data_IF_402554429493
#
_entry.id   IF_402554429493
#
_cell.length_a   1.000
_cell.length_b   1.000
_cell.length_c   1.000
_cell.angle_alpha   90.00
_cell.angle_beta   90.00
_cell.angle_gamma   90.00
#
_symmetry.space_group_name_H-M   'P 1'
#
loop_
_entity.id
_entity.type
_entity.pdbx_description
1 polymer ?
#
# COMPACT_ATOMS: atom_id res chain seq x y z
N UNK A 1 9.50 11.12 -7.91
CA UNK A 1 8.67 10.20 -7.74
C UNK A 1 10.33 10.06 -6.84
N UNK A 2 11.20 9.93 -7.22
CA UNK A 2 12.86 9.53 -6.82
C UNK A 2 13.41 10.64 -5.52
N UNK A 3 12.97 11.61 -5.58
CA UNK A 3 12.99 12.51 -4.40
C UNK A 3 12.26 12.01 -2.94
N UNK A 4 11.33 11.48 -3.22
CA UNK A 4 10.37 11.07 -1.91
C UNK A 4 10.91 9.81 -1.66
N UNK A 5 11.38 8.55 -2.85
CA UNK A 5 11.93 7.18 -2.56
C UNK A 5 13.46 7.06 -1.94
N UNK A 6 13.95 8.38 -1.28
CA UNK A 6 15.21 8.31 -0.45
C UNK A 6 15.42 8.59 0.65
N UNK A 7 14.54 7.85 1.49
CA UNK A 7 14.88 7.23 3.16
C UNK A 7 15.10 8.53 3.90
N UNK A 8 13.85 9.56 3.36
CA UNK A 8 13.63 10.44 3.94
C UNK A 8 12.57 11.83 4.05
N UNK A 9 11.35 10.89 3.56
CA UNK A 9 10.13 11.41 4.04
C UNK A 9 10.39 12.01 5.59
N UNK A 10 10.65 12.84 5.98
CA UNK A 10 10.54 13.33 7.30
C UNK A 10 9.03 13.45 7.31
N UNK A 11 8.13 12.95 7.82
CA UNK A 11 6.80 12.80 8.64
C UNK A 11 6.37 13.92 9.02
N UNK A 12 7.58 14.89 9.11
CA UNK A 12 7.01 16.43 10.00
C UNK A 12 6.05 16.99 9.23
N UNK A 13 4.83 17.56 10.00
CA UNK A 13 3.84 18.28 9.17
C UNK A 13 3.81 19.08 8.23
N UNK A 14 5.02 19.34 7.80
CA UNK A 14 4.71 20.39 6.40
C UNK A 14 5.22 19.39 5.39
N UNK A 15 5.83 18.37 4.92
CA UNK A 15 6.01 17.44 4.42
C UNK A 15 4.72 17.02 3.79
N UNK A 16 4.35 16.38 5.28
CA UNK A 16 2.84 15.71 5.28
C UNK A 16 1.97 16.54 4.10
N UNK A 17 1.91 18.30 4.60
CA UNK A 17 1.05 18.63 3.78
C UNK A 17 0.94 19.02 2.70
N UNK A 18 2.73 18.99 2.07
CA UNK A 18 2.79 19.26 1.07
C UNK A 18 2.41 18.15 0.30
N UNK A 19 2.90 16.79 1.09
CA UNK A 19 1.73 15.60 -0.20
C UNK A 19 0.28 15.82 -0.64
N UNK A 20 -0.42 16.18 0.52
CA UNK A 20 -1.72 16.98 0.34
C UNK A 20 -1.86 17.89 -1.46
N UNK A 21 -1.29 19.04 -0.89
CA UNK A 21 -1.36 19.89 -1.65
C UNK A 21 -1.02 19.66 -2.92
N UNK A 22 0.27 18.71 -3.00
CA UNK A 22 0.44 18.08 -4.73
C UNK A 22 -0.64 17.21 -5.41
N UNK A 23 -1.32 16.33 -4.52
CA UNK A 23 -2.19 15.45 -4.34
C UNK A 23 -3.35 16.28 -5.38
N UNK A 24 -3.55 17.49 -4.49
CA UNK A 24 -4.95 18.13 -4.72
C UNK A 24 -4.57 18.87 -6.37
N UNK A 25 -3.44 19.41 -6.73
CA UNK A 25 -3.09 19.91 -7.66
C UNK A 25 -3.14 18.75 -9.01
N UNK A 26 -2.35 17.75 -9.01
CA UNK A 26 -2.42 16.74 -9.91
C UNK A 26 -3.97 16.27 -10.62
N UNK A 27 -4.99 16.05 -9.28
CA UNK A 27 -6.20 16.18 -9.39
C UNK A 27 -7.27 16.79 -10.14
N UNK A 28 -6.57 18.22 -9.65
CA UNK A 28 -7.60 19.44 -10.65
C UNK A 28 -6.97 19.89 -11.64
N UNK A 29 -5.78 18.75 -12.36
CA UNK A 29 -5.13 18.94 -13.48
C UNK A 29 -5.59 18.10 -14.84
N UNK A 30 -5.81 16.56 -13.82
CA UNK A 30 -6.16 15.22 -14.46
C UNK A 30 -7.30 14.10 -14.38
N UNK A 31 -7.79 15.36 -13.40
CA UNK A 31 -9.38 14.64 -13.14
C UNK A 31 -10.01 14.40 -14.22
N UNK A 32 -9.91 14.92 -15.59
CA UNK A 32 -11.10 15.44 -16.43
C UNK A 32 -10.36 13.99 -18.00
N UNK A 33 -9.06 13.82 -17.28
CA UNK A 33 -8.49 12.72 -17.96
C UNK A 33 -9.23 11.28 -18.82
N UNK A 34 -9.50 10.61 -19.82
CA UNK A 34 -9.94 9.51 -19.51
C UNK A 34 -9.30 8.19 -19.13
N UNK A 35 -8.16 8.99 -19.84
CA UNK A 35 -6.78 7.67 -19.42
C UNK A 35 -6.41 7.44 -17.77
N UNK A 36 -6.87 8.04 -17.33
CA UNK A 36 -6.68 7.96 -15.84
C UNK A 36 -7.57 7.09 -14.91
N UNK A 37 -7.23 6.02 -14.34
CA UNK A 37 -8.12 4.78 -13.87
C UNK A 37 -8.26 5.52 -12.54
N UNK A 38 -7.24 6.05 -11.84
CA UNK A 38 -7.21 6.38 -10.39
C UNK A 38 -6.26 7.14 -10.02
N UNK A 39 -6.05 7.19 -8.99
CA UNK A 39 -4.99 8.20 -7.80
C UNK A 39 -4.23 7.15 -6.71
N UNK A 40 -3.16 6.54 -6.99
CA UNK A 40 -2.73 5.81 -6.38
C UNK A 40 -1.55 6.22 -5.14
N UNK A 41 -2.04 6.83 -3.79
CA UNK A 41 -1.90 7.96 -2.99
C UNK A 41 -0.40 8.10 -2.78
N UNK A 42 0.50 6.47 -2.64
CA UNK A 42 1.48 6.47 -1.77
C UNK A 42 2.08 5.11 -2.30
N UNK A 43 2.97 4.96 -2.97
CA UNK A 43 3.71 3.11 -2.92
C UNK A 43 3.93 2.93 -1.40
N UNK A 44 3.76 1.46 -1.31
CA UNK A 44 4.67 0.97 -0.29
C UNK A 44 5.03 1.82 0.69
N UNK A 45 3.26 2.35 1.07
CA UNK A 45 3.80 3.21 2.77
C UNK A 45 4.43 2.54 3.99
N UNK A 46 5.55 3.11 4.71
CA UNK A 46 5.90 2.22 5.29
C UNK A 46 6.24 3.55 6.46
N UNK A 47 5.73 2.90 7.76
CA UNK A 47 5.86 3.39 9.19
C UNK A 47 6.68 2.58 9.93
N UNK A 48 7.88 3.39 10.14
CA UNK A 48 8.75 2.45 10.66
C UNK A 48 8.73 2.49 12.41
N UNK A 49 7.68 3.59 12.44
CA UNK A 49 7.71 3.51 13.79
C UNK A 49 6.07 3.26 14.00
N UNK A 50 6.04 1.78 14.20
CA UNK A 50 4.68 0.69 14.13
C UNK A 50 3.85 0.87 15.60
N UNK A 51 4.66 2.13 16.45
CA UNK A 51 3.84 2.75 17.75
C UNK A 51 3.19 3.55 16.99
N UNK A 52 2.08 3.19 17.37
CA UNK A 52 0.71 4.27 17.61
C UNK A 52 1.55 5.43 18.33
N UNK A 53 2.12 5.97 17.83
CA UNK A 53 2.49 7.23 18.59
C UNK A 53 1.66 8.29 18.22
N UNK A 54 1.11 9.33 19.57
CA UNK A 54 0.38 10.49 19.50
C UNK A 54 0.85 11.52 18.83
N UNK A 55 2.12 11.69 19.18
CA UNK A 55 2.68 12.57 19.32
C UNK A 55 3.45 13.41 18.19
N UNK A 56 2.70 13.25 17.19
CA UNK A 56 3.34 13.73 15.27
C UNK A 56 4.15 13.00 14.53
N UNK A 57 3.93 11.73 14.95
CA UNK A 57 4.34 10.51 14.35
C UNK A 57 3.35 10.81 12.85
N UNK A 58 4.03 9.92 11.50
CA UNK A 58 3.15 9.71 10.83
C UNK A 58 2.19 8.25 11.40
N UNK A 59 0.71 8.88 11.41
CA UNK A 59 -0.45 7.87 11.30
C UNK A 59 -0.82 8.44 9.56
N UNK A 60 -0.31 7.11 8.70
CA UNK A 60 -0.94 7.28 7.30
C UNK A 60 -2.37 7.32 7.13
N UNK A 61 -3.19 6.71 8.00
CA UNK A 61 -4.84 6.39 8.20
C UNK A 61 -5.41 8.08 8.09
N UNK A 62 -4.53 8.95 8.85
CA UNK A 62 -4.75 10.29 8.79
C UNK A 62 -4.42 11.17 7.64
N UNK A 63 -3.33 10.70 7.07
CA UNK A 63 -2.52 11.42 5.95
C UNK A 63 -3.17 11.07 4.59
N UNK A 64 -3.99 9.87 4.68
CA UNK A 64 -4.48 8.80 3.56
C UNK A 64 -5.78 10.13 3.60
N UNK A 65 -6.51 10.06 4.35
CA UNK A 65 -7.89 10.73 4.90
C UNK A 65 -7.78 11.98 4.32
N UNK A 66 -6.54 12.89 4.80
CA UNK A 66 -6.28 14.21 3.99
C UNK A 66 -6.24 14.34 2.96
N UNK A 67 -5.70 13.92 1.90
CA UNK A 67 -5.39 13.52 0.81
C UNK A 67 -6.74 13.35 -0.09
N UNK A 68 -7.29 12.10 0.39
CA UNK A 68 -8.42 11.52 -0.38
C UNK A 68 -9.43 13.08 0.02
N UNK A 69 -9.42 13.51 0.78
CA UNK A 69 -10.34 15.03 1.03
C UNK A 69 -9.95 15.92 0.43
N UNK A 70 -8.65 16.33 0.02
CA UNK A 70 -8.16 17.02 -0.53
C UNK A 70 -8.38 17.15 -2.30
N UNK A 71 -8.09 15.55 -2.61
CA UNK A 71 -8.91 15.66 -3.84
C UNK A 71 -9.75 15.65 -4.50
N UNK A 72 -11.29 15.46 -3.30
CA UNK A 72 -12.39 15.35 -3.65
C UNK A 72 -13.09 16.83 -3.50
N UNK A 73 -12.24 17.45 -3.43
CA UNK A 73 -12.05 19.12 -3.30
C UNK A 73 -12.60 19.61 -4.77
N UNK A 74 -12.11 18.99 -5.72
CA UNK A 74 -11.37 19.30 -7.36
C UNK A 74 -12.00 18.12 -8.23
N UNK A 75 -11.76 16.81 -7.92
CA UNK A 75 -12.70 16.01 -8.44
C UNK A 75 -13.07 14.89 -7.81
N UNK A 76 -14.45 14.59 -7.69
CA UNK A 76 -15.27 13.65 -7.11
C UNK A 76 -15.77 12.31 -7.91
N UNK A 77 -15.13 12.34 -9.01
CA UNK A 77 -15.25 10.56 -9.07
C UNK A 77 -13.95 9.84 -9.50
N UNK A 78 -12.71 10.55 -9.71
CA UNK A 78 -11.84 9.86 -10.20
C UNK A 78 -11.69 8.36 -9.12
N UNK A 79 -11.55 7.56 -9.17
CA UNK A 79 -11.12 6.35 -8.25
C UNK A 79 -10.01 6.63 -6.81
N UNK A 80 -10.13 6.45 -5.56
CA UNK A 80 -8.47 6.75 -5.05
C UNK A 80 -7.67 5.60 -4.31
N UNK A 81 -7.13 5.10 -4.17
CA UNK A 81 -6.23 4.16 -4.21
C UNK A 81 -5.60 3.99 -2.97
N UNK A 82 -5.77 3.07 -2.10
CA UNK A 82 -4.96 2.76 -0.67
C UNK A 82 -4.50 1.66 -0.51
N UNK A 83 -2.84 1.91 -0.57
CA UNK A 83 -2.42 1.20 0.00
C UNK A 83 -2.37 0.81 1.28
N UNK A 84 -1.65 -0.48 2.02
CA UNK A 84 -1.87 -0.75 3.98
C UNK A 84 -0.19 -0.12 3.83
N UNK A 85 -0.05 0.56 5.10
CA UNK A 85 1.51 0.30 5.58
C UNK A 85 1.90 -1.00 5.26
N UNK A 86 3.00 -1.11 6.23
CA UNK A 86 3.78 -2.42 5.71
C UNK A 86 4.32 -2.89 4.58
N UNK A 87 4.38 -1.93 3.57
CA UNK A 87 5.43 -2.10 2.54
C UNK A 87 3.88 -2.60 1.66
N UNK A 88 2.86 -2.13 1.89
CA UNK A 88 1.53 -2.31 1.09
C UNK A 88 1.25 -3.84 1.19
N UNK A 89 1.87 -4.60 2.55
CA UNK A 89 1.66 -5.86 2.33
C UNK A 89 0.20 -6.28 3.37
N UNK A 90 -0.12 -7.21 3.17
CA UNK A 90 -1.30 -7.67 3.71
C UNK A 90 -1.80 -7.96 5.47
N UNK A 91 -0.20 -7.92 6.27
CA UNK A 91 -0.56 -7.56 7.42
C UNK A 91 -0.99 -5.76 8.18
N UNK A 92 -0.50 -4.91 7.40
CA UNK A 92 -0.95 -3.57 7.33
C UNK A 92 -2.45 -3.45 7.33
N UNK A 93 -3.35 -4.75 6.81
CA UNK A 93 -4.61 -4.49 7.06
C UNK A 93 -5.67 -4.52 8.60
N UNK A 94 -4.80 -5.16 9.13
CA UNK A 94 -4.97 -5.29 10.70
C UNK A 94 -4.92 -3.56 11.42
N UNK A 95 -4.19 -2.79 10.80
CA UNK A 95 -4.52 -1.27 11.22
C UNK A 95 -5.00 -0.08 10.46
N UNK A 96 -5.52 -1.27 9.01
CA UNK A 96 -6.19 -0.18 8.42
C UNK A 96 -7.16 0.54 8.34
N UNK A 97 -7.72 1.67 8.44
CA UNK A 97 -9.04 2.17 8.69
C UNK A 97 -9.53 2.79 7.32
N UNK A 98 -11.08 2.03 6.89
CA UNK A 98 -11.69 2.91 5.91
C UNK A 98 -11.54 4.51 6.21
N UNK A 99 -11.62 4.72 4.64
CA UNK A 99 -11.53 6.61 4.38
C UNK A 99 -13.19 6.96 4.23
N UNK A 100 -13.42 7.65 4.57
CA UNK A 100 -14.96 8.65 4.21
C UNK A 100 -15.11 8.96 3.52
N UNK A 101 -15.09 8.62 1.95
CA UNK A 101 -15.22 9.44 1.00
C UNK A 101 -15.78 8.31 -0.23
N UNK A 102 -15.96 8.61 -1.40
CA UNK A 102 -16.46 8.04 -2.62
C UNK A 102 -15.85 7.07 -2.82
N UNK A 103 -15.83 6.18 -3.91
CA UNK A 103 -14.49 5.61 -5.33
C UNK A 103 -13.40 5.37 -4.43
N UNK A 104 -13.42 5.21 -3.26
CA UNK A 104 -12.42 4.41 -2.50
C UNK A 104 -11.66 2.56 -2.37
N UNK A 105 -10.56 2.34 -2.85
CA UNK A 105 -10.41 1.07 -3.54
C UNK A 105 -8.68 1.01 -2.54
N UNK A 106 -8.93 -0.03 -1.85
CA UNK A 106 -8.00 -0.47 -1.13
C UNK A 106 -7.06 -1.33 -1.62
N UNK A 107 -5.42 -1.27 -1.57
CA UNK A 107 -4.46 -1.85 -2.53
C UNK A 107 -3.45 -2.24 -1.09
N UNK A 108 -2.92 -3.78 -1.70
CA UNK A 108 -1.80 -4.54 -1.48
C UNK A 108 -0.77 -5.42 -2.13
N UNK A 109 0.20 -5.45 -1.84
CA UNK A 109 1.07 -5.75 -2.52
C UNK A 109 1.44 -7.34 -2.18
N UNK A 110 1.78 -8.38 -2.65
CA UNK A 110 1.98 -9.98 -2.67
C UNK A 110 3.23 -10.77 -3.52
N UNK A 111 4.14 -10.45 -2.29
CA UNK A 111 5.08 -11.39 -2.82
C UNK A 111 5.87 -12.12 -1.76
N UNK A 112 5.01 -13.06 -1.62
CA UNK A 112 5.13 -13.99 -0.40
C UNK A 112 5.46 -15.10 -1.04
N UNK A 113 6.18 -16.28 -0.60
CA UNK A 113 7.18 -15.62 0.54
C UNK A 113 8.30 -15.03 -0.47
N UNK A 114 8.48 -13.97 0.44
CA UNK A 114 9.78 -13.03 -0.22
C UNK A 114 11.32 -13.55 -0.43
N UNK A 115 11.82 -14.88 0.05
CA UNK A 115 12.78 -15.53 0.00
C UNK A 115 12.83 -16.37 -1.33
N UNK A 116 11.26 -16.71 -2.29
CA UNK A 116 11.13 -17.29 -3.33
C UNK A 116 11.22 -16.44 -4.15
N UNK A 117 9.94 -14.87 -4.12
CA UNK A 117 9.40 -14.17 -4.70
C UNK A 117 10.79 -13.19 -5.15
N UNK A 118 11.57 -12.89 -4.39
CA UNK A 118 13.26 -12.72 -5.01
C UNK A 118 14.49 -12.95 -4.97
N UNK A 119 14.34 -14.61 -4.93
CA UNK A 119 15.64 -15.08 -5.51
C UNK A 119 16.45 -14.55 -6.07
N UNK A 120 17.85 -14.89 -5.67
CA UNK A 120 18.79 -14.63 -6.33
C UNK A 120 18.92 -12.77 -6.78
N UNK A 121 17.74 -12.17 -6.29
CA UNK A 121 18.04 -10.50 -6.23
C UNK A 121 18.66 -10.10 -5.12
N UNK A 122 19.21 -8.92 -4.89
CA UNK A 122 19.89 -8.08 -3.62
C UNK A 122 20.04 -9.38 -2.93
N UNK A 123 20.88 -9.72 -2.73
CA UNK A 123 21.30 -10.76 -1.66
C UNK A 123 20.79 -11.70 -1.63
N UNK A 124 19.47 -12.29 -1.76
CA UNK A 124 18.66 -13.22 -1.31
C UNK A 124 19.17 -14.71 -2.06
N UNK A 125 19.58 -15.93 -1.21
CA UNK A 125 20.09 -16.67 -2.22
C UNK A 125 18.65 -17.17 -3.82
N UNK A 126 19.41 -18.01 -4.19
CA UNK A 126 18.66 -18.17 -5.56
C UNK A 126 18.07 -20.20 -5.74
N UNK A 127 17.79 -20.73 -6.62
CA UNK A 127 17.18 -22.22 -6.28
C UNK A 127 16.31 -22.57 -5.54
N UNK A 128 15.78 -21.27 -5.08
CA UNK A 128 14.43 -22.00 -3.76
C UNK A 128 13.18 -22.34 -4.44
N UNK A 129 12.79 -23.69 -4.26
CA UNK A 129 11.39 -24.31 -4.56
C UNK A 129 10.14 -23.73 -3.88
N UNK A 130 9.15 -23.60 -4.59
CA UNK A 130 7.81 -23.35 -4.13
C UNK A 130 7.15 -24.30 -4.76
N UNK A 131 5.88 -25.12 -4.23
CA UNK A 131 5.88 -25.35 -2.79
C UNK A 131 6.90 -25.58 -2.10
N UNK A 132 6.95 -25.53 -0.50
CA UNK A 132 8.07 -26.15 0.20
C UNK A 132 8.32 -25.86 1.48
N UNK A 133 9.82 -26.02 1.84
CA UNK A 133 9.96 -25.65 3.30
C UNK A 133 11.17 -24.53 2.91
N UNK A 134 10.31 -22.98 2.99
CA UNK A 134 11.49 -21.64 2.74
C UNK A 134 11.44 -21.08 4.44
N UNK A 135 12.43 -20.91 3.99
CA UNK A 135 13.20 -19.92 5.56
C UNK A 135 12.68 -20.16 6.48
N UNK A 136 12.96 -21.72 6.97
CA UNK A 136 12.48 -22.14 8.45
C UNK A 136 10.86 -22.83 8.33
N UNK A 137 9.56 -22.14 7.61
CA UNK A 137 8.13 -22.98 7.31
C UNK A 137 8.01 -22.86 6.09
N UNK A 138 6.75 -24.07 6.25
CA UNK A 138 5.91 -24.62 5.18
C UNK A 138 5.41 -23.59 4.35
N UNK A 139 5.84 -23.44 3.24
CA UNK A 139 5.05 -22.94 2.10
C UNK A 139 4.35 -23.53 0.76
N UNK A 140 3.24 -23.12 1.08
CA UNK A 140 1.92 -23.74 -0.12
C UNK A 140 0.68 -22.82 0.07
N UNK A 141 -0.24 -23.19 -0.84
CA UNK A 141 -1.08 -22.72 -1.46
C UNK A 141 -2.02 -22.05 0.45
N UNK A 142 -2.29 -22.89 1.27
CA UNK A 142 -2.97 -22.49 2.77
C UNK A 142 -2.19 -21.58 3.43
N UNK A 143 -0.57 -21.58 3.52
CA UNK A 143 0.27 -20.54 4.14
C UNK A 143 -0.16 -19.23 3.28
N UNK A 144 -0.21 -19.47 1.88
CA UNK A 144 -0.69 -18.13 1.57
C UNK A 144 -1.69 -17.26 1.59
N UNK A 145 -2.99 -18.37 1.79
CA UNK A 145 -4.42 -17.82 2.11
C UNK A 145 -4.38 -17.42 3.45
N UNK A 146 -3.59 -17.54 4.46
CA UNK A 146 -3.56 -17.56 5.43
C UNK A 146 -2.88 -16.29 5.95
N UNK A 147 -1.73 -15.57 5.03
CA UNK A 147 -1.31 -13.95 5.17
C UNK A 147 -2.18 -13.16 4.36
N UNK A 148 -3.32 -13.84 3.63
CA UNK A 148 -4.22 -12.89 2.95
C UNK A 148 -5.52 -12.70 3.91
N UNK A 149 -5.51 -13.59 5.36
CA UNK A 149 -6.76 -12.92 5.82
C UNK A 149 -6.73 -11.58 6.06
N UNK A 150 -6.20 -10.76 6.81
CA UNK A 150 -6.18 -9.96 7.56
C UNK A 150 -7.16 -9.03 5.92
N UNK A 151 -6.61 -8.80 4.95
CA UNK A 151 -7.25 -8.49 3.51
C UNK A 151 -8.68 -9.23 3.54
N UNK A 152 -8.53 -10.14 3.70
CA UNK A 152 -10.14 -10.83 3.64
C UNK A 152 -11.00 -10.57 4.63
N UNK A 153 -11.16 -10.75 5.98
CA UNK A 153 -11.41 -9.76 6.94
C UNK A 153 -11.85 -8.62 7.27
N UNK A 154 -10.70 -7.45 6.31
CA UNK A 154 -11.10 -5.99 5.85
C UNK A 154 -12.18 -5.81 5.04
N UNK A 155 -12.14 -6.67 3.93
CA UNK A 155 -13.23 -6.27 2.81
C UNK A 155 -14.16 -7.07 3.09
N UNK A 156 -14.31 -7.88 4.09
CA UNK A 156 -15.96 -8.79 4.47
C UNK A 156 -16.32 -7.89 5.40
N UNK A 157 -15.72 -6.89 6.22
CA UNK A 157 -16.11 -6.45 7.91
C UNK A 157 -16.78 -5.06 6.85
N UNK A 158 -15.54 -4.07 6.10
CA UNK A 158 -16.09 -2.99 5.54
C UNK A 158 -16.88 -2.93 3.93
N UNK A 159 -16.86 -4.32 3.62
CA UNK A 159 -17.78 -4.17 2.30
C UNK A 159 -17.31 -3.32 0.82
N UNK A 160 -15.70 -2.94 0.92
CA UNK A 160 -14.90 -2.39 -0.22
C UNK A 160 -14.23 -3.02 -0.66
N UNK A 161 -13.72 -2.22 -2.41
CA UNK A 161 -13.16 -2.99 -3.12
C UNK A 161 -12.10 -3.05 -2.93
N UNK A 162 -11.01 -4.54 -2.97
CA UNK A 162 -9.54 -4.85 -3.17
C UNK A 162 -9.02 -4.81 -4.45
N UNK A 163 -7.62 -4.39 -4.46
CA UNK A 163 -6.86 -4.27 -5.61
C UNK A 163 -5.95 -5.01 -5.42
N UNK A 164 -5.02 -5.72 -5.49
CA UNK A 164 -3.89 -6.15 -6.02
C UNK A 164 -2.88 -5.31 -6.79
N UNK A 165 -2.04 -4.75 -5.96
CA UNK A 165 -1.47 -3.41 -6.83
C UNK A 165 -0.46 -4.19 -7.33
N UNK A 166 0.56 -5.08 -6.42
CA UNK A 166 1.84 -5.61 -7.11
C UNK A 166 1.68 -6.73 -6.56
N UNK A 167 2.27 -7.96 -7.69
CA UNK A 167 2.44 -9.73 -7.44
C UNK A 167 3.29 -9.87 -8.49
N UNK A 168 4.36 -10.72 -8.48
CA UNK A 168 5.44 -11.31 -9.18
C UNK A 168 6.06 -12.42 -8.50
N UNK A 169 7.33 -12.85 -9.39
CA UNK A 169 8.02 -13.66 -8.91
C UNK A 169 9.70 -13.41 -10.02
N UNK A 170 10.51 -13.85 -9.24
CA UNK A 170 11.91 -13.43 -10.16
C UNK A 170 11.63 -14.83 -11.57
N UNK A 171 11.96 -13.67 -12.47
CA UNK A 171 11.85 -14.52 -13.74
C UNK A 171 12.58 -16.03 -13.62
N UNK A 172 13.47 -16.28 -13.04
CA UNK A 172 14.25 -17.72 -13.11
C UNK A 172 14.23 -18.42 -11.73
N UNK A 173 12.79 -18.35 -11.11
CA UNK A 173 12.24 -18.96 -9.97
C UNK A 173 11.31 -20.24 -10.19
#
# INVERSE_FOLDING_TARGET
TDVLLRNQLSWEPKDQQLLVDIWREIAAKYGKEPVIWGYDLLNEPRDENYVYQTDGGLDWNRLAARIAAAIREVDPETPIIVESTDWGGPEGFRTLVPINQPNMIYSFHFYYPNTFTHQGVVGKPDGVLYPGHIAGEEWNREKLKQIMQPVIDFQNKYNVPIYVGEFGVARWA
#
